data_IF_387627872532
#
_entry.id   IF_387627872532
#
_cell.length_a   1.000
_cell.length_b   1.000
_cell.length_c   1.000
_cell.angle_alpha   90.00
_cell.angle_beta   90.00
_cell.angle_gamma   90.00
#
_symmetry.space_group_name_H-M   'P 1'
#
loop_
_entity.id
_entity.type
_entity.pdbx_description
1 polymer ?
#
# COMPACT_ATOMS: atom_id res chain seq x y z
N UNK A 1 16.96 -25.15 8.04
CA UNK A 1 16.91 -23.82 8.68
C UNK A 1 16.30 -23.07 9.61
N UNK A 2 16.92 -23.25 10.77
CA UNK A 2 16.49 -22.83 12.10
C UNK A 2 16.72 -21.13 11.90
N UNK A 3 15.53 -20.61 11.82
CA UNK A 3 15.49 -19.05 12.14
C UNK A 3 15.70 -19.06 13.77
N UNK A 4 16.59 -18.48 13.72
CA UNK A 4 16.84 -17.29 15.41
C UNK A 4 15.60 -16.56 15.44
N UNK A 5 15.43 -16.56 16.40
CA UNK A 5 14.46 -15.87 17.07
C UNK A 5 15.29 -14.50 18.03
N UNK A 6 16.44 -14.26 17.68
CA UNK A 6 17.55 -13.32 18.02
C UNK A 6 16.55 -11.60 18.13
N UNK A 7 16.58 -11.56 19.16
CA UNK A 7 15.76 -9.71 19.64
C UNK A 7 15.87 -8.91 18.46
N UNK A 8 16.98 -8.71 17.91
CA UNK A 8 17.47 -7.68 16.98
C UNK A 8 16.56 -7.40 15.72
N UNK A 9 15.71 -8.07 15.49
CA UNK A 9 14.65 -7.73 14.39
C UNK A 9 13.57 -7.68 14.24
N UNK A 10 12.55 -6.67 13.96
CA UNK A 10 10.84 -6.55 13.90
C UNK A 10 10.44 -7.31 13.55
N UNK A 11 9.37 -8.45 13.63
CA UNK A 11 9.12 -9.34 12.06
C UNK A 11 7.89 -8.95 11.90
N UNK A 12 8.19 -7.25 11.63
CA UNK A 12 6.73 -7.08 10.61
C UNK A 12 5.79 -7.58 9.85
N UNK A 13 6.09 -8.34 8.93
CA UNK A 13 5.41 -8.87 7.98
C UNK A 13 4.37 -9.75 8.79
N UNK A 14 5.43 -10.73 9.70
CA UNK A 14 4.57 -11.82 10.44
C UNK A 14 3.30 -11.24 10.93
N UNK A 15 3.74 -9.82 11.75
CA UNK A 15 2.90 -9.14 12.49
C UNK A 15 1.68 -8.91 11.56
N UNK A 16 1.73 -8.46 10.39
CA UNK A 16 0.43 -8.20 9.58
C UNK A 16 -0.50 -9.09 9.41
N UNK A 17 0.44 -10.43 9.05
CA UNK A 17 -0.25 -11.80 8.86
C UNK A 17 -1.57 -12.05 10.25
N UNK A 18 -0.56 -11.96 11.18
CA UNK A 18 -1.20 -12.29 12.54
C UNK A 18 -2.56 -10.93 12.59
N UNK A 19 -2.72 -9.37 12.55
CA UNK A 19 -3.17 -8.92 12.53
C UNK A 19 -4.40 -9.45 10.82
N UNK A 20 -4.10 -9.31 10.19
CA UNK A 20 -4.97 -9.94 9.09
C UNK A 20 -5.82 -11.22 9.29
N UNK A 21 -5.12 -12.58 10.03
CA UNK A 21 -5.88 -13.31 10.40
C UNK A 21 -6.88 -13.25 11.63
N UNK A 22 -6.48 -12.38 12.25
CA UNK A 22 -7.46 -11.94 13.66
C UNK A 22 -8.43 -10.95 13.19
N UNK A 23 -8.13 -10.27 12.07
CA UNK A 23 -9.56 -9.47 11.28
C UNK A 23 -10.72 -10.44 11.32
N UNK A 24 -11.34 -9.66 11.75
CA UNK A 24 -13.31 -10.29 11.19
C UNK A 24 -14.15 -9.48 10.29
N UNK A 25 -13.27 -8.09 9.96
CA UNK A 25 -14.28 -7.47 8.62
C UNK A 25 -14.42 -7.93 7.19
N UNK A 26 -14.92 -7.98 6.29
CA UNK A 26 -15.08 -7.95 5.10
C UNK A 26 -14.14 -7.52 4.58
N UNK A 27 -13.42 -6.42 4.56
CA UNK A 27 -12.35 -5.15 4.29
C UNK A 27 -11.52 -5.24 5.13
N UNK A 28 -9.86 -4.65 4.08
CA UNK A 28 -8.74 -4.26 5.35
C UNK A 28 -8.06 -3.14 5.00
N UNK A 29 -7.74 -1.71 5.85
CA UNK A 29 -7.03 -1.31 5.54
C UNK A 29 -5.96 -1.31 5.92
N UNK A 30 -4.82 -1.25 5.12
CA UNK A 30 -3.65 -1.60 5.48
C UNK A 30 -2.73 -0.01 5.85
N UNK A 31 -2.53 0.61 6.74
CA UNK A 31 -2.09 2.00 7.35
C UNK A 31 -0.99 1.70 8.66
N UNK A 32 0.24 2.22 8.54
CA UNK A 32 1.06 2.28 9.42
C UNK A 32 0.81 3.28 10.36
N UNK A 33 0.74 2.94 11.87
CA UNK A 33 0.28 3.29 13.16
C UNK A 33 0.61 4.85 13.21
N UNK A 34 1.43 5.44 12.60
CA UNK A 34 1.86 7.03 12.42
C UNK A 34 0.88 7.75 11.74
N UNK A 35 -0.12 7.20 10.84
CA UNK A 35 -1.16 7.76 10.22
C UNK A 35 -2.50 7.67 10.94
N UNK A 36 -2.77 9.16 10.56
CA UNK A 36 -4.31 9.27 10.79
C UNK A 36 -5.42 9.85 9.73
N UNK A 37 -6.22 9.00 10.14
CA UNK A 37 -7.24 9.28 8.56
C UNK A 37 -7.97 10.22 8.83
N UNK A 38 -8.79 10.68 7.52
CA UNK A 38 -9.43 12.24 8.24
C UNK A 38 -10.29 11.82 8.33
N UNK A 39 -11.45 12.81 8.32
CA UNK A 39 -12.57 12.71 9.26
C UNK A 39 -13.56 12.00 8.69
N UNK A 40 -14.43 11.13 9.19
CA UNK A 40 -15.26 10.38 8.56
C UNK A 40 -14.90 9.19 7.38
N UNK A 41 -13.60 9.00 7.53
CA UNK A 41 -12.89 8.19 6.45
C UNK A 41 -13.69 6.47 6.78
N UNK A 42 -13.94 5.93 7.67
CA UNK A 42 -14.68 4.99 8.05
C UNK A 42 -16.04 4.88 7.12
N UNK A 43 -16.82 5.82 6.78
CA UNK A 43 -18.43 6.22 6.57
C UNK A 43 -17.61 6.13 4.99
N UNK A 44 -17.00 6.69 4.56
CA UNK A 44 -16.34 6.74 3.16
C UNK A 44 -16.18 6.23 2.56
N UNK A 45 -14.75 5.24 3.07
CA UNK A 45 -14.60 3.88 2.81
C UNK A 45 -15.82 3.06 2.79
N UNK A 46 -17.13 2.83 3.63
CA UNK A 46 -18.32 2.21 3.61
C UNK A 46 -18.63 2.37 2.05
N UNK A 47 -18.77 3.53 1.79
CA UNK A 47 -19.47 4.14 0.59
C UNK A 47 -18.84 3.77 -0.41
N UNK A 48 -17.38 3.57 -0.80
CA UNK A 48 -17.10 3.55 -1.74
C UNK A 48 -16.85 2.01 -2.14
N UNK A 49 -16.58 1.22 -1.20
CA UNK A 49 -17.11 -0.24 -0.93
C UNK A 49 -18.27 -0.95 -1.63
N UNK A 50 -19.11 0.30 -1.18
CA UNK A 50 -20.71 -0.12 -1.92
C UNK A 50 -20.88 -0.29 -2.86
N UNK A 51 -19.76 0.85 -3.54
CA UNK A 51 -20.21 1.14 -5.26
C UNK A 51 -19.28 0.22 -6.20
N UNK A 52 -18.13 0.04 -5.48
CA UNK A 52 -17.20 -0.93 -6.78
C UNK A 52 -18.06 -2.39 -6.16
N UNK A 53 -17.98 -3.31 -7.54
CA UNK A 53 -18.40 -4.78 -7.81
C UNK A 53 -16.44 -5.62 -7.71
N UNK A 54 -16.55 -5.88 -6.32
CA UNK A 54 -15.84 -7.25 -5.47
C UNK A 54 -15.82 -8.29 -6.24
N UNK A 55 -16.79 -8.85 -7.19
CA UNK A 55 -16.72 -10.03 -6.88
C UNK A 55 -16.11 -10.45 -8.45
N UNK A 56 -16.34 -9.51 -9.41
CA UNK A 56 -15.60 -9.87 -10.97
C UNK A 56 -13.87 -9.31 -10.86
N UNK A 57 -13.80 -8.56 -10.25
CA UNK A 57 -12.50 -7.76 -9.88
C UNK A 57 -11.46 -7.41 -8.85
N UNK A 58 -10.33 -8.15 -8.13
CA UNK A 58 -9.67 -7.75 -7.57
C UNK A 58 -8.99 -6.44 -7.34
N UNK A 59 -9.86 -5.31 -6.31
CA UNK A 59 -9.46 -3.98 -6.04
C UNK A 59 -8.01 -3.49 -5.10
N UNK A 60 -7.61 -2.88 -5.45
CA UNK A 60 -6.82 -2.13 -4.18
C UNK A 60 -7.39 -0.77 -4.50
N UNK A 61 -8.29 -0.30 -3.24
CA UNK A 61 -8.77 1.03 -3.26
C UNK A 61 -7.81 1.89 -2.56
N UNK A 62 -6.47 2.90 -2.88
CA UNK A 62 -5.45 3.65 -2.56
C UNK A 62 -6.23 4.49 -1.95
N UNK A 63 -5.37 5.52 -0.83
CA UNK A 63 -6.12 6.34 -0.40
C UNK A 63 -4.62 6.90 0.18
N UNK A 64 -4.68 8.05 -0.67
CA UNK A 64 -3.78 9.09 -0.91
C UNK A 64 -2.95 9.81 0.87
N UNK A 65 -1.68 9.71 0.46
CA UNK A 65 -0.95 9.94 2.09
C UNK A 65 -0.34 11.21 1.98
N UNK A 66 -0.49 12.00 3.18
CA UNK A 66 0.21 13.32 3.73
C UNK A 66 1.22 13.23 4.71
N UNK A 67 1.81 14.32 4.77
CA UNK A 67 2.79 14.36 6.17
C UNK A 67 2.69 15.79 6.75
N UNK A 68 2.19 15.86 8.22
CA UNK A 68 2.16 17.43 8.13
C UNK A 68 3.54 17.62 9.40
N UNK A 69 3.69 19.15 9.79
CA UNK A 69 4.52 20.04 10.49
C UNK A 69 3.64 20.01 11.90
N UNK A 70 2.65 19.72 12.17
CA UNK A 70 1.81 20.19 13.36
C UNK A 70 1.34 18.97 14.28
N UNK A 71 1.82 19.45 15.51
CA UNK A 71 1.52 18.37 16.68
C UNK A 71 0.37 18.48 16.99
N UNK A 72 -0.51 19.25 16.91
CA UNK A 72 -2.19 19.50 16.79
C UNK A 72 -2.98 19.67 15.45
N UNK A 73 -3.66 19.42 15.55
CA UNK A 73 -5.11 19.75 14.54
C UNK A 73 -4.40 19.06 13.12
N UNK A 74 -3.85 18.06 12.82
CA UNK A 74 -2.35 18.08 11.84
C UNK A 74 -3.03 17.60 10.81
N UNK A 75 -4.62 16.66 11.12
CA UNK A 75 -5.20 16.38 10.24
C UNK A 75 -6.41 17.16 9.64
N UNK A 76 -6.35 17.63 8.35
CA UNK A 76 -7.82 17.99 7.61
C UNK A 76 -8.92 17.63 8.08
N UNK A 77 -10.31 17.71 8.11
CA UNK A 77 -11.21 17.02 7.71
C UNK A 77 -11.82 16.35 6.83
N UNK A 78 -11.45 17.49 5.93
CA UNK A 78 -12.04 16.74 4.26
C UNK A 78 -10.88 17.36 3.06
N UNK A 79 -11.26 16.85 1.92
CA UNK A 79 -10.15 17.49 0.71
C UNK A 79 -10.32 18.98 0.53
N UNK A 80 -11.68 19.91 0.43
CA UNK A 80 -11.23 21.38 0.54
C UNK A 80 -10.34 22.06 1.63
N UNK A 81 -10.17 21.58 2.42
CA UNK A 81 -9.31 22.18 3.98
C UNK A 81 -7.99 21.43 3.82
N UNK A 82 -7.33 20.28 3.61
CA UNK A 82 -6.98 19.50 2.38
C UNK A 82 -6.00 20.12 1.27
N UNK A 83 -6.58 20.74 -0.06
CA UNK A 83 -6.47 21.70 -0.71
C UNK A 83 -6.21 22.99 -0.46
N UNK A 84 -7.02 23.69 0.66
CA UNK A 84 -6.83 24.78 1.06
C UNK A 84 -4.65 25.20 1.98
N UNK A 85 -4.46 23.86 3.06
CA UNK A 85 -3.94 23.95 3.43
C UNK A 85 -2.43 23.37 2.58
N UNK A 86 -2.46 22.33 1.34
CA UNK A 86 -1.48 22.32 0.49
C UNK A 86 -1.04 23.57 -0.18
N UNK A 87 -1.76 24.61 -0.70
CA UNK A 87 -1.67 25.84 -1.58
C UNK A 87 -1.50 26.77 -0.67
N UNK A 88 -1.68 26.88 0.13
CA UNK A 88 -1.03 27.87 1.37
C UNK A 88 0.54 28.37 1.33
N UNK A 89 0.53 29.70 1.30
CA UNK A 89 1.76 29.77 1.31
C UNK A 89 3.05 29.63 2.21
N UNK A 90 2.84 29.28 3.60
CA UNK A 90 3.62 28.41 4.73
C UNK A 90 3.17 27.02 4.70
N UNK A 91 2.62 26.25 3.71
CA UNK A 91 2.37 25.10 3.58
C UNK A 91 2.53 24.02 4.86
N UNK A 92 1.39 23.84 5.76
CA UNK A 92 1.88 23.36 6.93
C UNK A 92 1.15 21.72 6.40
N UNK A 93 1.15 21.15 5.36
CA UNK A 93 1.13 19.69 4.80
C UNK A 93 1.87 19.69 3.48
N UNK A 94 2.16 17.96 3.20
CA UNK A 94 2.76 17.96 2.04
C UNK A 94 2.46 16.98 1.60
N UNK A 95 2.93 16.68 0.47
CA UNK A 95 2.66 15.27 -0.37
C UNK A 95 3.66 13.97 0.26
N UNK A 96 3.44 12.85 1.39
CA UNK A 96 4.14 12.01 1.74
C UNK A 96 5.53 11.66 1.20
N UNK A 97 6.86 11.93 2.06
CA UNK A 97 7.58 11.02 1.67
C UNK A 97 8.31 12.39 0.22
N UNK A 98 7.81 12.96 -0.34
CA UNK A 98 8.52 13.48 -1.64
C UNK A 98 9.11 13.66 -1.61
N UNK A 99 10.30 14.14 -0.78
CA UNK A 99 12.18 14.49 -0.66
C UNK A 99 12.48 13.05 -0.68
N UNK A 100 11.95 12.27 0.04
CA UNK A 100 12.81 11.01 0.45
C UNK A 100 12.95 9.64 -0.49
N UNK A 101 11.84 9.79 -1.56
CA UNK A 101 11.50 8.99 -2.26
C UNK A 101 10.57 9.41 -3.61
N UNK A 102 10.41 10.77 -4.14
CA UNK A 102 10.15 10.86 -4.73
C UNK A 102 8.92 9.88 -6.21
N UNK A 103 9.67 8.80 -6.33
CA UNK A 103 8.72 7.16 -6.80
C UNK A 103 7.77 6.77 -6.11
N UNK A 104 8.21 6.75 -4.30
CA UNK A 104 7.06 6.19 -4.02
C UNK A 104 5.26 6.65 -3.50
N UNK A 105 5.44 7.60 -4.40
CA UNK A 105 3.71 8.01 -4.24
C UNK A 105 3.56 8.78 -5.47
N UNK A 106 3.98 9.09 -6.34
CA UNK A 106 3.92 9.44 -7.70
C UNK A 106 2.69 8.99 -8.63
N UNK A 107 2.69 7.44 -8.40
CA UNK A 107 1.56 7.11 -9.09
C UNK A 107 -0.14 8.00 -8.77
N UNK A 108 0.11 8.23 -7.47
CA UNK A 108 -0.96 9.08 -7.30
C UNK A 108 -1.41 9.83 -8.24
N UNK A 109 -0.46 10.42 -9.23
CA UNK A 109 -0.98 11.46 -10.03
C UNK A 109 -1.50 12.82 -8.88
N UNK A 110 -0.72 13.38 -8.32
CA UNK A 110 -0.75 14.53 -7.92
C UNK A 110 -1.75 15.51 -8.43
N UNK A 111 -1.45 15.71 -9.54
CA UNK A 111 -2.09 17.09 -10.89
C UNK A 111 -3.88 16.41 -11.05
N UNK A 112 -3.85 15.16 -10.78
CA UNK A 112 -5.27 14.79 -11.03
C UNK A 112 -5.89 14.61 -9.54
N UNK A 113 -5.07 14.60 -8.66
CA UNK A 113 -5.80 14.11 -7.52
C UNK A 113 -6.87 15.60 -7.23
N UNK A 114 -5.81 16.37 -7.38
CA UNK A 114 -6.27 17.64 -7.16
C UNK A 114 -7.86 18.10 -7.37
N UNK A 115 -7.92 17.82 -8.66
CA UNK A 115 -8.82 18.06 -9.30
C UNK A 115 -10.39 16.95 -9.21
N UNK A 116 -9.53 15.68 -9.28
CA UNK A 116 -10.76 14.48 -8.80
C UNK A 116 -11.80 14.40 -7.71
N UNK A 117 -13.27 14.54 -8.00
CA UNK A 117 -14.66 14.39 -7.51
C UNK A 117 -14.64 12.77 -6.58
N UNK A 118 -14.47 11.62 -7.92
CA UNK A 118 -14.39 10.68 -8.34
C UNK A 118 -13.67 9.34 -8.62
N UNK A 119 -13.68 8.31 -7.67
CA UNK A 119 -12.33 7.54 -7.38
C UNK A 119 -11.71 7.36 -8.92
N UNK A 120 -10.42 7.14 -8.80
CA UNK A 120 -9.74 7.27 -10.53
C UNK A 120 -9.01 5.81 -10.44
N UNK A 121 -8.65 5.47 -11.25
CA UNK A 121 -7.83 4.19 -12.04
C UNK A 121 -6.53 4.83 -12.17
N UNK A 122 -5.62 4.09 -11.16
CA UNK A 122 -4.37 4.19 -11.53
C UNK A 122 -3.22 3.04 -12.05
N UNK A 123 -2.07 2.96 -12.21
CA UNK A 123 -1.40 2.01 -12.89
C UNK A 123 -0.49 1.60 -11.66
N UNK A 124 -0.68 0.77 -10.76
CA UNK A 124 0.54 -0.03 -9.48
C UNK A 124 1.71 -0.44 -9.94
N UNK A 125 2.45 -1.01 -8.49
CA UNK A 125 3.70 -1.61 -9.29
C UNK A 125 4.76 -0.83 -8.98
N UNK A 126 5.92 -1.11 -9.46
CA UNK A 126 7.19 -0.22 -9.53
C UNK A 126 8.13 -0.23 -7.95
N UNK A 127 8.28 1.22 -7.80
CA UNK A 127 8.57 1.12 -6.38
C UNK A 127 7.26 2.49 -5.51
N UNK A 128 6.15 1.93 -6.38
CA UNK A 128 5.17 2.88 -5.80
C UNK A 128 4.66 2.05 -4.19
N UNK A 129 4.40 2.78 -3.34
CA UNK A 129 4.04 2.19 -1.91
C UNK A 129 2.87 2.77 -1.03
N UNK A 130 2.07 2.58 -1.64
CA UNK A 130 0.62 3.03 -1.66
C UNK A 130 0.47 2.63 -0.37
N UNK A 131 -0.94 3.13 0.35
CA UNK A 131 -2.28 2.77 1.66
C UNK A 131 -3.02 2.12 0.72
N UNK A 132 -3.71 1.26 0.95
CA UNK A 132 -4.24 -0.06 0.50
C UNK A 132 -5.73 -0.45 1.03
N UNK A 133 -7.04 -0.67 0.33
CA UNK A 133 -8.01 -0.90 1.20
C UNK A 133 -8.18 -1.99 0.23
N UNK A 134 -8.10 -3.44 0.97
CA UNK A 134 -8.64 -5.00 0.34
C UNK A 134 -9.57 -5.53 0.57
N UNK A 135 -10.16 -6.34 -0.14
CA UNK A 135 -11.15 -7.28 0.07
C UNK A 135 -10.62 -8.44 0.83
N UNK A 136 -10.89 -8.71 2.73
CA UNK A 136 -10.31 -9.65 2.84
C UNK A 136 -10.08 -11.16 2.19
N UNK A 137 -11.18 -11.47 1.73
CA UNK A 137 -10.83 -12.88 0.99
C UNK A 137 -10.32 -13.22 0.12
N UNK A 138 -9.52 -11.68 -0.83
CA UNK A 138 -8.74 -12.20 -1.86
C UNK A 138 -6.98 -11.28 -1.80
N UNK A 139 -7.19 -11.18 -0.10
CA UNK A 139 -6.05 -10.15 0.16
C UNK A 139 -4.75 -11.40 -0.01
N UNK A 140 -3.23 -11.43 -0.65
CA UNK A 140 -2.73 -12.11 -0.31
C UNK A 140 -2.20 -11.50 1.04
N UNK A 141 -1.42 -13.06 1.67
CA UNK A 141 -0.33 -13.00 2.83
C UNK A 141 0.96 -12.31 2.48
N UNK A 142 1.37 -11.50 3.29
CA UNK A 142 2.42 -11.10 3.61
C UNK A 142 3.91 -12.11 3.57
N UNK A 143 4.91 -11.87 2.77
CA UNK A 143 6.26 -12.83 2.80
C UNK A 143 6.74 -13.00 4.27
N UNK A 144 6.42 -13.65 4.91
CA UNK A 144 6.94 -13.45 6.36
C UNK A 144 8.95 -14.00 6.23
N UNK A 145 9.46 -14.26 5.51
CA UNK A 145 10.79 -13.99 5.03
C UNK A 145 11.91 -12.55 5.05
N UNK A 146 10.83 -11.99 4.81
CA UNK A 146 11.08 -10.19 5.06
C UNK A 146 10.97 -9.80 6.41
N UNK A 147 12.18 -9.98 7.00
CA UNK A 147 12.51 -9.83 8.73
C UNK A 147 12.55 -8.14 9.03
N UNK A 148 12.78 -6.82 8.22
CA UNK A 148 13.36 -5.66 8.03
C UNK A 148 12.63 -4.80 7.87
N UNK A 149 13.21 -3.65 8.32
CA UNK A 149 11.88 -2.38 7.90
C UNK A 149 12.50 -1.93 6.20
N UNK A 150 11.79 -1.38 5.29
CA UNK A 150 11.67 -0.94 4.30
C UNK A 150 11.56 -1.96 2.83
N UNK A 151 10.90 -1.73 1.96
CA UNK A 151 10.89 -2.71 1.22
C UNK A 151 9.90 -2.99 0.77
N UNK A 152 9.26 -3.95 2.36
CA UNK A 152 8.51 -5.10 2.08
C UNK A 152 7.15 -4.58 1.75
N UNK A 153 6.41 -2.99 1.75
CA UNK A 153 5.76 -2.51 1.34
C UNK A 153 5.13 -2.44 -0.12
N UNK A 154 6.31 -1.59 -0.54
CA UNK A 154 7.07 -1.78 -2.10
C UNK A 154 6.48 -3.16 -2.80
N UNK A 155 7.32 -4.10 -1.74
CA UNK A 155 6.86 -5.21 -2.09
C UNK A 155 5.64 -6.13 -2.23
N UNK A 156 4.71 -5.59 -1.18
CA UNK A 156 3.51 -6.75 -1.40
C UNK A 156 2.87 -5.55 -2.45
N UNK A 157 3.03 -4.45 -2.55
CA UNK A 157 2.17 -3.43 -3.62
C UNK A 157 2.56 -3.84 -5.20
N UNK A 158 3.33 -4.21 -5.23
CA UNK A 158 4.27 -4.54 -6.50
C UNK A 158 3.42 -6.23 -6.55
N UNK A 159 3.52 -7.46 -5.60
CA UNK A 159 2.58 -8.69 -5.81
C UNK A 159 1.10 -8.14 -6.13
N UNK A 160 0.47 -7.09 -5.74
CA UNK A 160 -1.19 -6.85 -5.72
C UNK A 160 -0.93 -6.30 -7.36
N UNK A 161 -0.06 -5.76 -7.77
CA UNK A 161 0.07 -5.41 -9.25
C UNK A 161 0.01 -6.76 -10.23
N UNK A 162 1.22 -7.63 -9.72
CA UNK A 162 1.01 -8.82 -10.26
C UNK A 162 -0.25 -9.65 -10.66
N UNK A 163 -0.38 -9.45 -9.47
CA UNK A 163 -1.68 -10.43 -9.17
C UNK A 163 -2.66 -9.84 -9.49
N UNK A 164 -2.68 -8.80 -10.52
CA UNK A 164 -3.38 -8.24 -11.38
C UNK A 164 -4.79 -7.29 -10.52
N UNK A 165 -4.48 -6.90 -9.90
CA UNK A 165 -5.28 -5.77 -8.93
C UNK A 165 -5.79 -4.73 -9.77
N UNK A 166 -7.32 -3.91 -9.32
CA UNK A 166 -7.19 -2.88 -10.62
C UNK A 166 -6.91 -2.00 -9.09
N UNK A 167 -5.99 -0.47 -8.95
CA UNK A 167 -5.08 0.38 -8.18
C UNK A 167 -6.55 1.03 -8.44
N UNK A 168 -7.65 2.09 -7.52
CA UNK A 168 -8.04 2.96 -7.53
C UNK A 168 -7.93 4.00 -6.55
N UNK A 169 -7.81 5.66 -6.80
CA UNK A 169 -7.42 6.45 -5.76
C UNK A 169 -8.94 6.91 -5.46
N UNK A 170 -9.01 6.96 -3.93
CA UNK A 170 -10.06 7.17 -3.01
C UNK A 170 -9.87 8.77 -2.96
N UNK A 171 -10.44 10.22 -3.83
CA UNK A 171 -10.56 11.72 -3.78
C UNK A 171 -10.52 12.41 -2.36
N UNK A 172 -11.73 11.77 -1.69
CA UNK A 172 -12.11 12.00 -0.08
C UNK A 172 -11.63 11.32 0.67
N UNK A 173 -10.67 10.47 0.63
CA UNK A 173 -10.34 9.48 1.90
C UNK A 173 -9.08 9.72 1.83
N UNK A 174 -8.37 10.15 2.60
CA UNK A 174 -6.57 10.60 2.77
C UNK A 174 -6.26 9.87 4.13
N UNK A 175 -5.02 10.01 4.65
CA UNK A 175 -4.65 9.56 5.37
C UNK A 175 -3.34 10.65 5.86
N UNK A 176 -2.81 11.42 7.05
CA UNK A 176 -1.66 12.39 7.40
C UNK A 176 -1.23 11.69 8.24
N UNK A 177 0.41 11.47 8.06
CA UNK A 177 1.50 10.83 9.06
C UNK A 177 1.65 12.36 9.94
N UNK A 178 1.33 11.70 11.33
CA UNK A 178 1.79 12.41 12.09
C UNK A 178 3.34 13.08 12.89
N UNK A 179 3.83 14.44 13.05
CA UNK A 179 5.22 14.46 13.10
C UNK A 179 5.47 13.92 14.54
N UNK A 180 6.59 12.75 14.30
CA UNK A 180 7.03 12.46 15.14
C UNK A 180 8.73 12.24 15.19
N UNK A 181 9.70 12.42 15.99
CA UNK A 181 11.20 11.93 16.48
C UNK A 181 11.59 10.94 15.33
N UNK A 182 11.98 10.90 14.38
CA UNK A 182 12.99 10.11 13.16
C UNK A 182 13.88 9.66 13.83
N UNK A 183 14.10 8.33 14.32
CA UNK A 183 15.48 7.37 14.71
C UNK A 183 16.21 6.60 13.18
N UNK A 184 16.72 7.60 12.85
CA UNK A 184 17.69 7.56 11.42
C UNK A 184 18.73 6.41 12.00
N UNK A 185 18.05 5.10 11.70
CA UNK A 185 18.76 4.28 10.98
C UNK A 185 19.81 4.18 10.47
N UNK A 186 21.16 4.23 10.54
CA UNK A 186 22.16 3.81 8.80
C UNK A 186 21.71 3.00 8.31
N UNK A 187 21.24 3.61 7.24
CA UNK A 187 21.30 2.54 6.03
C UNK A 187 22.35 2.07 5.09
N UNK A 188 22.63 0.95 5.27
CA UNK A 188 23.75 0.30 4.54
C UNK A 188 23.33 0.08 2.99
N UNK A 189 23.95 0.45 1.78
CA UNK A 189 23.46 0.12 0.16
C UNK A 189 23.72 -1.55 0.46
N UNK A 190 24.06 -2.22 1.15
CA UNK A 190 23.91 -3.71 0.76
C UNK A 190 22.42 -4.54 1.59
N UNK A 191 21.89 -3.64 2.11
CA UNK A 191 20.07 -4.31 2.47
C UNK A 191 19.86 -3.58 1.18
N UNK A 192 19.62 -2.78 0.75
CA UNK A 192 19.02 -2.02 -0.39
C UNK A 192 19.47 -3.31 -1.51
N UNK A 193 20.53 -3.39 -1.74
CA UNK A 193 20.92 -4.63 -2.86
C UNK A 193 20.29 -6.06 -2.25
N UNK A 194 20.49 -6.28 -1.22
CA UNK A 194 19.80 -7.75 -0.85
C UNK A 194 18.12 -7.96 -1.39
N UNK A 195 17.67 -6.75 -0.80
CA UNK A 195 16.25 -6.68 -1.11
C UNK A 195 16.01 -6.78 -2.66
N UNK A 196 17.01 -5.68 -3.76
CA UNK A 196 16.32 -5.96 -4.50
C UNK A 196 17.06 -7.09 -5.24
N UNK A 197 17.35 -8.16 -4.65
CA UNK A 197 17.55 -9.67 -4.91
C UNK A 197 16.37 -10.05 -4.51
N UNK A 198 15.79 -9.88 -3.82
CA UNK A 198 14.33 -10.63 -2.74
C UNK A 198 13.52 -10.25 -3.67
N UNK A 199 13.77 -8.55 -4.46
CA UNK A 199 12.30 -8.27 -5.80
C UNK A 199 12.35 -9.18 -7.00
N UNK A 200 14.06 -9.53 -6.82
CA UNK A 200 14.69 -10.49 -8.45
C UNK A 200 13.90 -11.76 -8.35
N UNK A 201 14.12 -12.44 -6.55
CA UNK A 201 13.61 -14.22 -6.61
C UNK A 201 12.06 -13.91 -6.26
N UNK A 202 11.50 -12.80 -5.76
CA UNK A 202 9.54 -12.92 -6.03
C UNK A 202 9.46 -12.95 -7.25
N UNK A 203 10.18 -11.93 -8.23
CA UNK A 203 9.93 -11.85 -9.98
C UNK A 203 9.97 -13.80 -10.36
N UNK A 204 11.22 -13.82 -10.29
CA UNK A 204 11.26 -14.83 -10.93
C UNK A 204 10.60 -16.45 -10.60
N UNK A 205 10.76 -16.67 -8.96
CA UNK A 205 9.48 -17.38 -8.58
C UNK A 205 8.04 -17.31 -9.18
N UNK A 206 7.52 -16.16 -8.77
CA UNK A 206 6.19 -16.05 -9.59
C UNK A 206 5.60 -15.93 -11.26
N UNK A 207 6.87 -15.68 -11.88
CA UNK A 207 6.68 -16.05 -13.54
C UNK A 207 6.66 -17.68 -13.24
N UNK A 208 7.93 -18.15 -12.46
CA UNK A 208 7.28 -19.77 -12.70
C UNK A 208 5.67 -20.58 -12.24
N UNK A 209 5.68 -19.74 -11.48
CA UNK A 209 4.03 -20.14 -10.95
C UNK A 209 2.92 -20.01 -11.95
N UNK A 210 3.51 -18.32 -12.25
CA UNK A 210 1.74 -18.06 -13.30
C UNK A 210 2.54 -19.24 -14.08
N UNK A 211 3.16 -19.28 -15.08
CA UNK A 211 3.76 -20.17 -16.08
C UNK A 211 2.98 -21.69 -15.61
N UNK A 212 3.32 -22.30 -14.85
CA UNK A 212 2.64 -23.34 -14.14
C UNK A 212 1.02 -23.25 -14.30
N UNK A 213 0.29 -22.16 -13.99
CA UNK A 213 -0.71 -22.10 -13.66
C UNK A 213 -1.61 -21.83 -14.86
N UNK A 214 -0.38 -21.18 -15.98
CA UNK A 214 -1.20 -21.07 -17.38
C UNK A 214 -0.77 -22.38 -17.75
N UNK A 215 -0.49 -23.28 -17.85
CA UNK A 215 0.47 -24.56 -18.49
C UNK A 215 -0.61 -25.60 -18.09
N UNK A 216 -1.40 -25.41 -16.60
CA UNK A 216 -2.09 -26.04 -16.28
C UNK A 216 -3.59 -25.67 -17.01
N UNK A 217 -4.03 -24.75 -17.07
CA UNK A 217 -5.42 -24.24 -17.84
C UNK A 217 -5.78 -25.05 -19.25
N UNK A 218 -4.32 -24.62 -20.01
CA UNK A 218 -4.09 -25.14 -21.54
C UNK A 218 -4.16 -26.30 -21.28
N UNK A 219 -3.64 -27.18 -20.31
CA UNK A 219 -3.67 -28.81 -20.65
C UNK A 219 -4.79 -29.47 -20.07
N UNK A 220 -5.81 -28.82 -19.05
CA UNK A 220 -7.29 -29.08 -18.49
C UNK A 220 -8.31 -28.67 -20.23
N UNK A 221 -7.77 -27.93 -20.63
CA UNK A 221 -8.80 -27.68 -21.94
C UNK A 221 -8.57 -28.31 -23.20
N UNK A 222 -7.22 -29.29 -23.14
CA UNK A 222 -6.81 -29.74 -24.40
C UNK A 222 -7.42 -31.39 -24.22
N UNK A 223 -7.69 -31.52 -23.24
CA UNK A 223 -8.72 -32.48 -22.77
C UNK A 223 -10.11 -33.19 -22.59
N UNK A 224 -10.56 -31.92 -23.14
CA UNK A 224 -12.25 -31.94 -23.41
C UNK A 224 -12.76 -31.40 -24.40
N UNK A 225 -11.62 -31.88 -25.90
CA UNK A 225 -12.16 -32.60 -26.97
C UNK A 225 -11.85 -33.62 -27.53
#
# INVERSE_FOLDING_TARGET
>A
VVYQRNATHYPVNFMRNVALYGANTSHIWMIDADFTPNKDAYQLIKKHIHRFNWNTTRLALVTPAFETNLTEGGVPDNKTQLLQRLNHKNKTIHTFSFSRCPGCHEKTNWAYFIKATKPYKIVGGGLFEPYVILQRKTIPVYDERLIARHLNKILYDYELFVLQYAFYVLPDVFIVHEPHERIIQPYTEQICLNQIGQLIKMELWRKRNILKNVKIRKVNQTNLL
#
